data_IF_237981341460
#
_entry.id   IF_237981341460
#
_cell.length_a   1.000
_cell.length_b   1.000
_cell.length_c   1.000
_cell.angle_alpha   90.00
_cell.angle_beta   90.00
_cell.angle_gamma   90.00
#
_symmetry.space_group_name_H-M   'P 1'
#
loop_
_entity.id
_entity.type
_entity.pdbx_description
1 polymer ?
#
# COMPACT_ATOMS: atom_id res chain seq x y z
N UNK A 1 2.35 11.44 7.18
CA UNK A 1 2.64 11.35 7.92
C UNK A 1 1.71 11.26 8.70
N UNK A 2 1.16 10.30 9.51
CA UNK A 2 0.37 10.06 10.48
C UNK A 2 0.76 9.68 12.07
N UNK A 3 1.18 11.02 12.66
CA UNK A 3 2.35 10.76 14.38
C UNK A 3 1.82 10.66 15.49
N UNK A 4 0.15 10.47 15.33
CA UNK A 4 -0.16 10.71 16.72
C UNK A 4 -1.21 10.26 16.92
N UNK A 5 -1.76 9.56 17.92
CA UNK A 5 -3.01 8.74 18.52
C UNK A 5 -4.50 9.21 18.44
N UNK A 6 -4.39 10.91 17.99
CA UNK A 6 -5.11 11.33 17.95
C UNK A 6 -5.73 12.13 16.71
N UNK A 7 -4.87 11.69 15.44
CA UNK A 7 -5.01 12.06 14.05
C UNK A 7 -5.70 10.75 13.02
N UNK A 8 -5.35 9.08 13.83
CA UNK A 8 -5.88 8.10 13.34
C UNK A 8 -7.25 7.86 13.96
N UNK A 9 -7.55 8.45 15.19
CA UNK A 9 -9.29 8.21 15.49
C UNK A 9 -9.23 9.10 14.08
N UNK A 10 -10.07 9.01 13.49
CA UNK A 10 -11.47 9.67 13.25
C UNK A 10 -12.77 9.53 14.48
N UNK A 11 -12.90 10.35 14.98
CA UNK A 11 -13.82 10.99 16.20
C UNK A 11 -14.91 10.44 16.09
N UNK A 12 -14.95 8.93 17.09
CA UNK A 12 -16.51 8.79 16.52
C UNK A 12 -17.39 9.88 16.06
N UNK A 13 -17.59 11.07 16.47
CA UNK A 13 -17.91 12.33 16.04
C UNK A 13 -18.09 12.46 14.41
N UNK A 14 -16.95 12.25 13.89
CA UNK A 14 -16.59 12.37 12.32
C UNK A 14 -17.17 11.35 11.83
N UNK A 15 -17.09 10.29 11.88
CA UNK A 15 -17.57 9.21 11.30
C UNK A 15 -19.03 8.83 11.92
N UNK A 16 -19.72 9.45 12.80
CA UNK A 16 -21.18 9.57 13.04
C UNK A 16 -21.88 10.57 11.99
N UNK A 17 -21.38 11.63 12.30
CA UNK A 17 -21.38 12.86 11.40
C UNK A 17 -21.44 12.14 9.33
N UNK A 18 -20.58 11.44 9.39
CA UNK A 18 -20.52 11.14 8.09
C UNK A 18 -21.56 9.97 8.01
N UNK A 19 -22.50 9.48 8.64
CA UNK A 19 -23.11 7.86 8.53
C UNK A 19 -24.79 9.02 9.13
N UNK A 20 -24.71 9.94 9.91
CA UNK A 20 -26.01 10.89 10.37
C UNK A 20 -26.51 11.98 9.36
N UNK A 21 -25.91 12.43 8.58
CA UNK A 21 -26.08 12.85 7.66
C UNK A 21 -27.00 12.83 6.35
N UNK A 22 -28.27 13.07 6.50
CA UNK A 22 -29.31 12.72 5.46
C UNK A 22 -28.64 12.90 3.87
N UNK A 23 -27.67 13.34 3.52
CA UNK A 23 -26.96 13.34 2.35
C UNK A 23 -25.46 12.34 2.70
N UNK A 24 -25.48 11.29 2.42
CA UNK A 24 -24.33 10.70 2.63
C UNK A 24 -22.96 11.15 1.10
N UNK A 25 -22.07 11.97 1.21
CA UNK A 25 -21.05 12.20 -0.02
C UNK A 25 -20.69 10.73 -0.04
N UNK A 26 -20.83 10.69 -1.65
CA UNK A 26 -20.23 10.03 -2.29
C UNK A 26 -18.62 9.43 -1.83
N UNK A 27 -18.14 8.11 -1.95
CA UNK A 27 -16.63 8.10 -1.03
C UNK A 27 -15.82 8.72 -2.45
N UNK A 28 -15.00 9.22 -2.47
CA UNK A 28 -14.09 9.74 -3.32
C UNK A 28 -13.05 8.27 -4.03
N UNK A 29 -13.15 8.87 -5.39
CA UNK A 29 -12.39 7.56 -6.63
C UNK A 29 -11.05 7.31 -5.63
N UNK A 30 -10.43 8.01 -5.38
CA UNK A 30 -9.35 7.69 -4.34
C UNK A 30 -9.45 7.05 -2.84
N UNK A 31 -10.58 6.72 -2.61
CA UNK A 31 -11.06 6.01 -1.33
C UNK A 31 -10.72 7.17 0.21
N UNK A 32 -10.80 6.39 1.18
CA UNK A 32 -10.52 6.79 2.53
C UNK A 32 -8.95 7.63 2.65
N UNK A 33 -9.26 8.60 3.10
CA UNK A 33 -7.48 9.44 3.32
C UNK A 33 -6.89 9.57 1.83
N UNK A 34 -7.78 9.54 0.69
CA UNK A 34 -7.21 9.85 -0.56
C UNK A 34 -6.24 8.75 -1.50
N UNK A 35 -6.32 7.98 -0.72
CA UNK A 35 -5.56 6.68 -0.60
C UNK A 35 -5.22 5.50 -0.72
N UNK A 36 -6.55 5.08 0.50
CA UNK A 36 -6.98 3.83 0.41
C UNK A 36 -7.52 2.90 -1.10
N UNK A 37 -7.81 3.31 -2.39
CA UNK A 37 -8.03 2.95 -3.81
C UNK A 37 -7.28 3.99 -4.57
N UNK A 38 -6.34 4.68 -4.13
CA UNK A 38 -5.41 5.58 -5.10
C UNK A 38 -4.61 4.05 -5.98
N UNK A 39 -4.73 4.57 -7.20
CA UNK A 39 -4.18 4.57 -8.61
C UNK A 39 -3.05 5.39 -8.79
N UNK A 40 -2.04 5.70 -8.22
CA UNK A 40 -0.60 6.93 -8.69
C UNK A 40 0.00 5.90 -8.82
N UNK A 41 1.71 6.45 -9.77
CA UNK A 41 2.67 5.87 -10.19
C UNK A 41 3.66 5.61 -9.38
N UNK A 42 3.88 6.57 -8.46
CA UNK A 42 4.69 6.26 -7.23
C UNK A 42 4.88 5.73 -6.21
N UNK A 43 5.63 4.48 -6.13
CA UNK A 43 5.46 3.52 -5.08
C UNK A 43 5.31 4.46 -3.41
N UNK A 44 3.73 3.58 -2.78
CA UNK A 44 3.81 4.38 -1.49
C UNK A 44 4.53 3.56 -0.18
N UNK A 45 4.88 3.39 0.68
CA UNK A 45 5.74 3.15 1.82
C UNK A 45 4.81 3.14 2.92
N UNK A 46 3.75 2.77 3.52
CA UNK A 46 3.61 2.87 5.21
C UNK A 46 4.71 2.42 5.99
N UNK A 47 4.79 3.71 6.94
CA UNK A 47 4.91 3.81 8.23
C UNK A 47 4.29 3.45 9.52
N UNK A 48 3.78 2.58 10.57
CA UNK A 48 2.92 2.54 11.04
C UNK A 48 3.49 2.62 12.63
N UNK A 49 3.46 3.38 12.89
CA UNK A 49 3.91 3.88 14.34
C UNK A 49 3.06 2.95 15.72
N UNK A 50 2.07 2.68 15.06
CA UNK A 50 0.80 2.43 16.32
C UNK A 50 -0.31 1.65 15.55
N UNK A 51 -1.68 2.13 16.46
CA UNK A 51 -2.74 1.50 15.47
C UNK A 51 -3.27 1.92 14.21
N UNK A 52 -3.30 0.68 13.49
CA UNK A 52 -4.07 0.92 11.97
C UNK A 52 -5.19 0.26 12.06
N UNK A 53 -6.58 1.02 12.75
CA UNK A 53 -7.93 0.31 12.57
C UNK A 53 -8.85 0.99 11.38
N UNK A 54 -9.62 0.19 10.97
CA UNK A 54 -10.79 0.69 10.16
C UNK A 54 -10.16 1.00 8.71
N UNK A 55 -10.30 2.24 8.64
CA UNK A 55 -9.56 3.36 7.30
C UNK A 55 -8.36 3.54 7.55
N UNK A 56 -7.29 3.19 8.78
CA UNK A 56 -6.26 2.95 8.61
C UNK A 56 -5.93 1.63 7.99
N UNK A 57 -6.29 0.45 8.25
CA UNK A 57 -6.05 -0.60 8.01
C UNK A 57 -6.39 -0.75 6.15
N UNK A 58 -7.43 -0.22 5.70
CA UNK A 58 -7.44 0.25 4.31
C UNK A 58 -6.43 0.84 3.91
N UNK A 59 -6.08 1.78 4.32
CA UNK A 59 -4.94 2.47 3.66
C UNK A 59 -3.71 2.13 3.37
N UNK A 60 -3.56 0.98 4.50
CA UNK A 60 -1.84 0.34 4.38
C UNK A 60 -2.14 -0.87 3.50
N UNK A 61 -3.14 -1.58 3.20
CA UNK A 61 -3.86 -2.95 2.52
C UNK A 61 -3.64 -2.01 1.01
N UNK A 62 -3.59 -0.91 0.70
CA UNK A 62 -3.32 -0.04 -0.77
C UNK A 62 -2.25 0.34 -1.17
N UNK A 63 -0.99 0.28 0.30
CA UNK A 63 0.37 0.68 0.18
C UNK A 63 0.98 0.04 -0.37
N UNK A 64 2.19 0.06 -1.19
CA UNK A 64 2.88 -0.83 -1.65
C UNK A 64 4.01 -1.60 -1.07
N UNK A 65 4.48 -0.82 0.01
CA UNK A 65 4.72 -1.23 1.05
C UNK A 65 4.63 -1.47 2.69
N UNK A 66 5.08 -1.83 3.43
CA UNK A 66 4.59 -1.63 5.08
C UNK A 66 5.81 -1.82 5.55
N UNK A 67 6.20 -0.81 6.51
CA UNK A 67 7.21 -1.31 7.97
C UNK A 67 6.24 -0.33 9.52
N UNK A 68 6.36 -1.27 10.40
CA UNK A 68 5.84 -1.15 11.62
C UNK A 68 6.23 -1.16 12.70
N UNK A 69 6.27 -0.76 13.76
CA UNK A 69 6.89 -0.98 14.83
C UNK A 69 6.01 -2.04 15.59
N UNK A 70 7.05 -2.47 16.74
CA UNK A 70 5.98 -3.98 17.58
C UNK A 70 5.14 -3.69 17.94
N UNK A 71 5.37 -2.43 18.78
CA UNK A 71 3.65 -2.44 19.26
C UNK A 71 2.68 -1.81 18.08
N UNK A 72 2.67 -1.76 17.19
CA UNK A 72 1.90 -1.21 15.90
C UNK A 72 0.81 -2.26 15.92
N UNK A 73 -0.39 -2.25 15.77
CA UNK A 73 -1.58 -3.17 15.41
C UNK A 73 -2.46 -2.77 14.38
N UNK A 74 -3.39 -3.68 13.94
CA UNK A 74 -4.05 -3.70 12.70
C UNK A 74 -5.38 -4.36 13.46
N UNK A 75 -6.47 -4.10 12.30
CA UNK A 75 -7.91 -4.77 12.63
C UNK A 75 -8.59 -4.09 12.08
N UNK A 76 -9.80 -4.55 11.71
CA UNK A 76 -11.37 -4.49 10.73
C UNK A 76 -12.46 -4.38 12.06
N UNK A 77 -12.28 -3.47 12.78
CA UNK A 77 -13.48 -3.40 13.82
C UNK A 77 -14.89 -2.98 13.73
N UNK A 78 -15.02 -2.96 12.03
CA UNK A 78 -16.17 -2.10 12.23
C UNK A 78 -17.38 -2.81 12.27
N UNK A 79 -17.46 -4.35 12.43
CA UNK A 79 -18.49 -5.02 12.19
C UNK A 79 -18.85 -4.65 13.94
N UNK A 80 -17.94 -4.35 14.99
CA UNK A 80 -18.62 -4.21 16.21
C UNK A 80 -19.24 -2.81 17.00
N UNK A 81 -19.24 -2.21 15.15
CA UNK A 81 -20.76 -1.03 15.35
C UNK A 81 -21.35 -1.37 14.35
N UNK A 82 -21.97 -2.53 13.86
CA UNK A 82 -22.55 -2.27 12.99
C UNK A 82 -22.66 -1.63 11.66
N UNK A 83 -20.78 -1.15 10.97
CA UNK A 83 -20.82 -0.76 9.77
C UNK A 83 -19.16 -1.74 9.06
N UNK A 84 -19.31 -1.55 7.78
CA UNK A 84 -18.33 -2.40 7.11
C UNK A 84 -17.10 -1.38 6.39
N UNK A 85 -15.95 -1.96 6.12
CA UNK A 85 -15.23 -1.29 6.03
C UNK A 85 -15.37 -0.96 4.42
N UNK A 86 -15.82 -0.43 4.19
CA UNK A 86 -16.34 -0.07 2.44
C UNK A 86 -15.53 1.05 1.55
N UNK A 87 -14.03 1.27 1.98
CA UNK A 87 -12.95 2.14 1.18
C UNK A 87 -12.14 0.82 0.81
N UNK A 88 -12.29 0.25 0.38
CA UNK A 88 -11.79 -0.94 -0.46
C UNK A 88 -10.56 -2.29 0.05
N UNK A 89 -10.59 -1.58 1.62
CA UNK A 89 -9.77 -3.50 2.27
C UNK A 89 -10.05 -4.75 1.57
N UNK A 90 -11.62 -4.58 2.16
CA UNK A 90 -11.81 -6.39 1.93
C UNK A 90 -11.78 -7.01 1.04
N UNK A 91 -11.81 -6.65 -0.82
CA UNK A 91 -11.42 -7.14 -1.78
C UNK A 91 -9.84 -7.25 -1.79
N UNK A 92 -9.10 -6.27 -1.44
CA UNK A 92 -7.70 -6.63 -1.72
C UNK A 92 -6.71 -7.04 -0.25
N UNK A 93 -7.82 -7.08 0.89
CA UNK A 93 -6.82 -8.21 2.23
C UNK A 93 -6.66 -9.35 1.54
N UNK A 94 -8.10 -10.10 1.03
CA UNK A 94 -8.05 -11.12 1.37
C UNK A 94 -7.24 -11.82 0.09
N UNK A 95 -6.78 -11.17 -1.06
CA UNK A 95 -5.30 -11.54 -1.91
C UNK A 95 -4.14 -11.18 -1.08
N UNK A 96 -4.20 -10.50 -0.07
CA UNK A 96 -2.73 -10.36 0.55
C UNK A 96 -2.52 -11.53 1.36
N UNK A 97 -3.37 -11.56 2.48
CA UNK A 97 -3.51 -12.68 3.74
C UNK A 97 -4.22 -14.12 3.71
N UNK A 98 -4.76 -13.94 2.28
CA UNK A 98 -5.45 -15.17 1.95
C UNK A 98 -6.75 -15.41 2.61
N UNK A 99 -8.32 -16.16 2.29
CA UNK A 99 -9.36 -16.13 2.36
C UNK A 99 -9.69 -15.95 4.10
N UNK A 100 -9.07 -17.48 5.11
CA UNK A 100 -8.92 -17.64 6.22
C UNK A 100 -8.90 -16.67 7.29
N UNK A 101 -7.43 -15.89 7.05
CA UNK A 101 -6.59 -14.61 7.87
C UNK A 101 -8.23 -13.38 7.82
N UNK A 102 -8.50 -13.20 6.43
CA UNK A 102 -9.11 -11.93 6.15
C UNK A 102 -10.42 -12.08 6.40
N UNK A 103 -11.35 -13.92 6.43
CA UNK A 103 -12.50 -13.75 7.32
C UNK A 103 -12.17 -13.58 9.14
N UNK A 104 -11.28 -14.16 9.38
CA UNK A 104 -10.77 -13.78 10.81
C UNK A 104 -11.49 -12.64 11.30
N UNK A 105 -10.36 -11.90 10.73
CA UNK A 105 -9.86 -10.29 10.65
C UNK A 105 -10.81 -9.44 10.49
N UNK A 106 -12.01 -9.54 9.79
CA UNK A 106 -13.38 -8.84 9.16
C UNK A 106 -14.59 -9.51 9.93
N UNK A 107 -14.62 -10.60 10.66
CA UNK A 107 -15.81 -10.77 11.11
C UNK A 107 -15.73 -10.80 12.24
N UNK A 108 -14.72 -11.11 12.98
CA UNK A 108 -14.12 -11.11 14.45
C UNK A 108 -14.21 -9.74 15.23
N UNK A 109 -13.57 -8.72 14.13
CA UNK A 109 -12.88 -7.13 14.54
C UNK A 109 -12.02 -7.50 15.28
N UNK A 110 -11.01 -8.53 15.61
CA UNK A 110 -9.85 -8.52 16.50
C UNK A 110 -8.92 -7.84 15.99
N UNK A 111 -8.25 -7.84 16.78
CA UNK A 111 -6.39 -6.73 16.82
C UNK A 111 -5.77 -8.10 16.64
N UNK A 112 -4.82 -7.59 15.48
CA UNK A 112 -3.73 -8.15 14.81
C UNK A 112 -2.75 -7.51 15.08
N UNK A 113 -1.97 -8.00 15.92
CA UNK A 113 0.08 -7.53 16.52
C UNK A 113 0.50 -7.37 15.30
N UNK A 114 1.60 -6.61 15.26
CA UNK A 114 2.52 -6.47 14.20
C UNK A 114 2.98 -7.40 13.66
N UNK A 115 3.99 -8.56 14.63
CA UNK A 115 4.89 -9.79 14.48
C UNK A 115 3.52 -10.93 14.27
N UNK A 116 2.06 -10.73 14.73
CA UNK A 116 1.25 -11.77 13.50
C UNK A 116 0.71 -11.22 12.08
N UNK A 117 0.93 -10.00 12.05
CA UNK A 117 0.87 -9.34 10.61
C UNK A 117 2.10 -9.68 9.57
N UNK A 118 2.83 -9.19 10.34
CA UNK A 118 3.93 -9.53 9.34
C UNK A 118 4.01 -11.36 9.27
N UNK A 119 3.96 -12.34 9.90
CA UNK A 119 3.61 -13.58 9.90
C UNK A 119 2.41 -14.08 8.80
N UNK A 120 1.57 -13.11 8.77
CA UNK A 120 0.25 -13.14 7.63
C UNK A 120 0.69 -12.42 6.38
N UNK A 121 1.87 -12.19 6.61
CA UNK A 121 2.35 -11.14 4.95
C UNK A 121 1.37 -10.34 4.89
N UNK A 122 0.96 -8.98 5.82
CA UNK A 122 0.31 -8.04 5.90
C UNK A 122 1.12 -6.98 5.53
N UNK A 123 2.51 -7.39 6.07
CA UNK A 123 3.32 -5.92 6.41
C UNK A 123 4.58 -7.03 6.13
N UNK A 124 5.20 -6.11 5.65
CA UNK A 124 7.19 -6.19 5.16
C UNK A 124 7.97 -6.28 5.83
N UNK A 125 8.07 -5.97 7.51
CA UNK A 125 8.79 -5.68 7.99
C UNK A 125 8.36 -5.06 9.67
N UNK A 126 8.70 -5.79 10.64
CA UNK A 126 8.48 -5.27 12.07
C UNK A 126 9.95 -4.38 12.31
N UNK A 127 9.66 -3.78 13.37
CA UNK A 127 11.31 -2.66 14.01
C UNK A 127 10.88 -2.36 15.15
N UNK A 128 12.05 -2.13 15.97
CA UNK A 128 11.93 -2.07 17.16
C UNK A 128 10.86 -0.53 17.57
N UNK A 129 10.77 -0.71 19.08
CA UNK A 129 9.56 0.88 19.42
C UNK A 129 10.78 1.62 19.57
N UNK A 130 10.61 3.02 19.11
CA UNK A 130 11.71 4.49 19.56
C UNK A 130 10.60 5.23 18.45
N UNK A 131 10.93 6.93 18.49
CA UNK A 131 10.52 7.81 17.89
C UNK A 131 11.32 7.98 16.48
N UNK A 132 10.84 7.66 15.35
CA UNK A 132 11.47 8.03 14.05
C UNK A 132 12.39 6.63 13.57
N UNK A 133 12.20 5.12 14.16
CA UNK A 133 12.57 4.40 13.66
C UNK A 133 12.16 3.54 12.65
N UNK A 134 10.56 3.35 12.80
CA UNK A 134 9.80 2.85 11.65
C UNK A 134 9.77 3.99 10.52
N UNK A 135 10.13 5.03 10.57
CA UNK A 135 10.30 6.22 9.38
C UNK A 135 11.17 5.98 8.63
N UNK A 136 12.79 5.41 9.76
CA UNK A 136 13.88 5.52 8.83
C UNK A 136 14.12 4.35 8.27
N UNK A 137 13.30 3.17 8.74
CA UNK A 137 13.41 1.79 7.92
C UNK A 137 12.44 1.49 6.72
N UNK A 138 11.44 2.38 6.83
CA UNK A 138 10.29 2.83 5.63
C UNK A 138 11.48 3.73 4.49
N UNK A 139 12.24 4.66 5.12
CA UNK A 139 13.10 5.64 4.15
C UNK A 139 14.02 4.62 3.50
N UNK A 140 14.61 3.36 4.05
CA UNK A 140 16.08 2.80 3.94
C UNK A 140 15.23 1.98 2.60
N UNK A 141 13.94 1.84 2.55
CA UNK A 141 12.98 0.70 1.10
C UNK A 141 13.02 2.24 0.17
N UNK A 142 12.93 3.45 0.46
CA UNK A 142 12.38 4.36 -0.13
C UNK A 142 13.73 4.71 -0.81
N UNK A 143 14.73 4.50 -0.15
CA UNK A 143 16.32 4.60 -1.39
C UNK A 143 16.50 3.47 -2.34
N UNK A 144 16.49 2.29 -1.70
CA UNK A 144 16.62 1.37 -2.07
C UNK A 144 15.47 1.64 -3.86
N UNK A 145 14.70 1.44 -3.40
CA UNK A 145 13.61 1.92 -4.75
C UNK A 145 14.00 2.60 -5.33
N UNK A 146 14.75 3.89 -5.17
CA UNK A 146 15.49 5.28 -5.68
C UNK A 146 16.39 4.81 -6.10
N UNK A 147 17.03 3.96 -5.89
CA UNK A 147 18.39 3.67 -6.81
C UNK A 147 18.41 2.79 -8.82
N UNK A 148 17.04 2.60 -8.60
CA UNK A 148 16.47 1.62 -9.34
C UNK A 148 15.99 2.35 -10.68
N UNK A 149 16.02 2.28 -11.65
CA UNK A 149 14.87 2.84 -13.03
C UNK A 149 13.95 3.50 -12.46
N UNK A 150 13.54 4.64 -12.60
CA UNK A 150 12.03 4.86 -12.11
C UNK A 150 10.69 4.76 -12.88
N UNK A 151 11.55 4.28 -14.29
CA UNK A 151 10.42 3.69 -15.37
C UNK A 151 10.38 2.61 -15.34
N UNK A 152 11.23 1.72 -14.88
CA UNK A 152 11.15 0.40 -14.98
C UNK A 152 10.53 -0.33 -13.37
N UNK A 153 10.65 0.66 -12.68
CA UNK A 153 9.58 0.66 -10.81
C UNK A 153 8.30 0.59 -11.46
N UNK A 154 8.16 2.11 -11.83
CA UNK A 154 6.71 1.60 -12.53
C UNK A 154 5.59 0.54 -13.28
N UNK A 155 6.71 0.28 -14.24
CA UNK A 155 6.16 -0.76 -15.07
C UNK A 155 6.00 -2.24 -14.07
N UNK A 156 7.34 -2.41 -13.22
CA UNK A 156 7.13 -3.96 -12.35
C UNK A 156 5.88 -3.56 -11.83
N UNK A 157 5.37 -1.96 -10.80
CA UNK A 157 4.51 -2.27 -10.15
C UNK A 157 3.40 -2.42 -10.55
N UNK A 158 3.22 -1.84 -12.07
CA UNK A 158 2.15 -1.74 -12.70
C UNK A 158 1.29 -3.46 -12.85
N UNK A 159 2.30 -4.31 -13.74
CA UNK A 159 2.60 -6.31 -13.97
C UNK A 159 1.74 -6.30 -12.57
N UNK A 160 2.62 -6.11 -11.22
CA UNK A 160 2.43 -6.59 -10.14
C UNK A 160 0.93 -6.31 -10.02
N UNK A 161 0.38 -5.42 -9.60
CA UNK A 161 -1.14 -4.96 -9.47
C UNK A 161 -2.43 -5.17 -10.28
N UNK A 162 -1.73 -5.60 -11.74
CA UNK A 162 -2.64 -6.27 -12.53
C UNK A 162 -3.16 -7.29 -12.20
N UNK A 163 -1.97 -8.79 -11.44
CA UNK A 163 -2.16 -9.82 -11.17
C UNK A 163 -3.53 -9.74 -9.61
N UNK A 164 -3.01 -8.57 -8.65
CA UNK A 164 -3.42 -8.37 -7.20
C UNK A 164 -4.61 -7.78 -7.87
N UNK A 165 -4.94 -6.89 -8.59
CA UNK A 165 -6.81 -6.13 -8.59
C UNK A 165 -7.35 -7.76 -9.64
N UNK A 166 -6.73 -8.98 -9.96
CA UNK A 166 -7.56 -10.14 -10.49
C UNK A 166 -7.19 -10.09 -12.10
N UNK A 167 -6.79 -9.73 -12.69
CA UNK A 167 -6.42 -9.80 -13.93
C UNK A 167 -5.57 -11.16 -14.09
N UNK A 168 -5.84 -12.60 -14.65
CA UNK A 168 -4.98 -14.15 -14.95
C UNK A 168 -3.84 -13.32 -15.35
N UNK A 169 -3.17 -14.26 -15.25
CA UNK A 169 -1.50 -14.04 -14.62
C UNK A 169 -1.07 -13.85 -16.74
N UNK A 170 -1.58 -14.65 -17.50
CA UNK A 170 -1.22 -14.80 -18.76
C UNK A 170 -1.70 -13.32 -19.67
N UNK A 171 -3.24 -13.00 -19.23
CA UNK A 171 -4.09 -11.57 -20.06
C UNK A 171 -2.42 -10.48 -19.53
N UNK A 172 -2.82 -10.53 -17.83
CA UNK A 172 -1.53 -9.17 -17.31
C UNK A 172 -0.51 -9.14 -17.77
N UNK A 173 0.37 -10.58 -18.29
CA UNK A 173 1.12 -10.35 -18.95
C UNK A 173 1.59 -10.13 -20.30
N UNK A 174 0.48 -9.93 -21.02
CA UNK A 174 0.25 -9.51 -22.68
C UNK A 174 -0.22 -7.86 -22.19
N UNK A 175 -1.36 -7.93 -21.36
CA UNK A 175 -1.43 -6.07 -21.05
C UNK A 175 -0.17 -5.56 -20.27
N UNK A 176 1.37 -5.69 -20.29
CA UNK A 176 2.18 -5.50 -19.84
C UNK A 176 3.43 -5.43 -20.86
N UNK A 177 3.13 -6.32 -21.86
CA UNK A 177 3.70 -6.40 -22.68
C UNK A 177 3.09 -5.23 -24.02
N UNK A 178 2.18 -5.56 -23.96
CA UNK A 178 1.50 -4.47 -25.76
C UNK A 178 1.53 -3.08 -24.70
N UNK A 179 1.05 -2.57 -24.12
CA UNK A 179 0.84 -1.01 -23.16
C UNK A 179 1.90 -0.38 -22.22
N UNK A 180 3.02 -1.22 -21.52
CA UNK A 180 3.92 -0.39 -20.89
C UNK A 180 5.03 -0.77 -21.61
N UNK A 181 5.36 -1.80 -21.81
CA UNK A 181 6.86 -2.58 -22.46
C UNK A 181 7.12 -1.44 -23.22
N UNK A 182 6.54 -1.23 -24.55
CA UNK A 182 6.97 0.20 -25.61
C UNK A 182 7.39 1.43 -25.10
N UNK A 183 6.52 1.54 -24.04
CA UNK A 183 6.40 2.95 -23.44
C UNK A 183 8.19 2.64 -22.70
N UNK A 184 8.38 1.76 -21.74
CA UNK A 184 9.92 1.75 -21.22
C UNK A 184 10.98 1.59 -22.50
N UNK A 185 10.50 1.11 -23.58
CA UNK A 185 12.05 0.66 -24.35
C UNK A 185 12.30 1.94 -25.52
N UNK A 186 11.17 2.97 -25.23
CA UNK A 186 11.27 4.46 -25.91
C UNK A 186 11.73 5.50 -25.20
N UNK A 187 12.04 4.91 -23.61
CA UNK A 187 12.57 5.44 -22.59
C UNK A 187 13.91 5.70 -23.02
N UNK A 188 14.79 6.91 -21.80
CA UNK A 188 16.18 7.39 -21.66
C UNK A 188 16.89 6.25 -20.76
N UNK A 189 16.29 6.04 -19.70
CA UNK A 189 16.44 4.94 -18.94
C UNK A 189 16.91 3.77 -18.72
N UNK A 190 16.47 2.89 -20.07
CA UNK A 190 16.74 1.58 -20.20
C UNK A 190 17.74 1.66 -21.09
N UNK A 191 18.17 2.71 -21.91
CA UNK A 191 19.29 2.87 -22.64
C UNK A 191 20.64 3.07 -21.57
N UNK A 192 20.52 4.14 -20.41
CA UNK A 192 21.13 4.21 -19.68
C UNK A 192 21.74 3.16 -18.92
N UNK A 193 20.61 2.53 -18.39
CA UNK A 193 20.83 1.08 -17.41
C UNK A 193 21.72 -0.07 -18.11
N UNK A 194 21.61 -0.19 -19.67
CA UNK A 194 22.18 -1.03 -20.26
C UNK A 194 23.58 -0.55 -20.22
N UNK A 195 23.65 0.82 -20.70
CA UNK A 195 24.97 1.03 -21.07
C UNK A 195 25.87 1.49 -19.64
N UNK A 196 25.19 1.90 -18.75
CA UNK A 196 25.68 1.23 -17.29
C UNK A 196 26.41 0.29 -17.13
N UNK A 197 25.42 -1.11 -17.02
CA UNK A 197 25.79 -2.24 -17.08
C UNK A 197 27.39 -2.76 -17.68
N UNK A 198 27.25 -2.85 -19.29
CA UNK A 198 28.46 -2.67 -20.02
C UNK A 198 29.95 -2.01 -19.33
N UNK A 199 29.18 -1.18 -18.71
CA UNK A 199 30.56 0.02 -18.86
C UNK A 199 30.53 -0.32 -16.89
N UNK A 200 30.14 -0.76 -16.48
CA UNK A 200 30.54 -1.33 -15.22
C UNK A 200 30.58 -0.06 -14.48
N UNK A 201 29.42 1.06 -14.26
CA UNK A 201 29.27 1.96 -13.39
C UNK A 201 28.05 1.58 -12.93
N UNK A 202 27.47 2.75 -12.05
CA UNK A 202 26.17 3.48 -11.67
C UNK A 202 25.53 4.23 -12.95
N UNK A 203 24.49 3.77 -12.68
CA UNK A 203 23.66 4.57 -13.40
C UNK A 203 23.08 5.36 -12.86
N UNK A 204 23.03 6.41 -14.38
CA UNK A 204 22.04 7.89 -13.81
C UNK A 204 21.05 8.09 -14.59
N UNK A 205 20.13 7.85 -13.57
CA UNK A 205 18.51 7.88 -13.76
C UNK A 205 17.84 9.56 -14.01
N UNK A 206 17.49 9.41 -14.95
CA UNK A 206 16.34 10.82 -15.53
C UNK A 206 15.06 10.65 -14.78
N UNK A 207 14.18 11.89 -14.46
CA UNK A 207 13.05 11.40 -13.90
C UNK A 207 11.88 10.49 -15.70
N UNK A 208 11.31 9.79 -14.25
CA UNK A 208 10.26 8.96 -15.53
C UNK A 208 9.30 10.08 -16.15
N UNK A 209 9.42 9.30 -17.80
CA UNK A 209 8.36 9.64 -18.56
C UNK A 209 7.09 9.03 -18.91
N UNK A 210 6.93 8.06 -18.34
CA UNK A 210 5.95 7.04 -18.08
C UNK A 210 4.20 7.79 -17.82
#
# INVERSE_FOLDING_TARGET
MCTTREHLLIRDAEWNTMNSSKKSRPMPPSGFGALSRRSGRKPIIAAVNGLAYGGGTELIVNCDLVVAAKKATFGLPEVKRGVVAIAGALPRIVRTIGRPRAMEMALTGRVVPAQEAYEWGLINKVVGDGEGVVVAAAVEYAKAIAENSPDAVIVSREGIKMGWEGVGAEEGSRLLVENWYPRLVAGDNIKEGVRAFVEKRKPEWKAAKL
#
